data_IF_506302723623
#
_entry.id   IF_506302723623
#
_cell.length_a   1.000
_cell.length_b   1.000
_cell.length_c   1.000
_cell.angle_alpha   90.00
_cell.angle_beta   90.00
_cell.angle_gamma   90.00
#
_symmetry.space_group_name_H-M   'P 1'
#
loop_
_entity.id
_entity.type
_entity.pdbx_description
1 polymer ?
#
# COMPACT_ATOMS: atom_id res chain seq x y z
N UNK A 1 -17.69 -2.05 -3.08
CA UNK A 1 -17.09 -2.30 -4.05
C UNK A 1 -17.90 -3.32 -5.43
N UNK A 2 -17.73 -2.61 -6.40
CA UNK A 2 -19.24 -3.74 -7.42
C UNK A 2 -18.29 -5.05 -7.91
N UNK A 3 -18.83 -5.80 -8.62
CA UNK A 3 -18.11 -7.25 -9.21
C UNK A 3 -16.91 -6.56 -10.17
N UNK A 4 -17.94 -5.56 -11.23
CA UNK A 4 -16.82 -4.95 -12.06
C UNK A 4 -15.91 -4.43 -11.87
N UNK A 5 -15.46 -3.23 -10.25
CA UNK A 5 -14.44 -2.74 -9.91
C UNK A 5 -13.47 -3.89 -9.00
N UNK A 6 -13.88 -4.80 -8.90
CA UNK A 6 -13.40 -5.68 -8.51
C UNK A 6 -12.18 -6.79 -9.65
N UNK A 7 -13.14 -6.85 -10.45
CA UNK A 7 -12.46 -7.26 -11.82
C UNK A 7 -11.36 -6.14 -12.58
N UNK A 8 -11.73 -5.12 -12.28
CA UNK A 8 -10.98 -3.99 -13.38
C UNK A 8 -9.56 -4.33 -12.09
N UNK A 9 -10.07 -3.90 -10.62
CA UNK A 9 -8.67 -4.32 -9.94
C UNK A 9 -7.72 -5.52 -10.23
N UNK A 10 -8.46 -6.38 -10.20
CA UNK A 10 -7.75 -7.71 -10.99
C UNK A 10 -7.04 -7.74 -12.01
N UNK A 11 -7.30 -7.18 -13.11
CA UNK A 11 -6.89 -7.02 -14.27
C UNK A 11 -5.25 -5.90 -14.14
N UNK A 12 -5.86 -4.78 -13.43
CA UNK A 12 -4.78 -3.80 -13.45
C UNK A 12 -3.82 -4.57 -12.56
N UNK A 13 -3.83 -4.86 -11.57
CA UNK A 13 -2.68 -5.74 -10.65
C UNK A 13 -1.76 -7.05 -11.47
N UNK A 14 -2.30 -7.60 -12.35
CA UNK A 14 -1.43 -8.59 -13.17
C UNK A 14 -1.29 -8.03 -14.50
N UNK A 15 -1.38 -6.39 -14.65
CA UNK A 15 -0.68 -5.85 -15.63
C UNK A 15 0.97 -5.98 -15.65
N UNK A 16 1.16 -5.53 -16.95
CA UNK A 16 2.72 -5.19 -17.02
C UNK A 16 2.66 -4.46 -18.07
N UNK A 17 3.97 -3.02 -17.22
CA UNK A 17 3.88 -2.38 -15.71
C UNK A 17 2.31 -2.27 -15.07
N UNK A 18 2.52 -2.38 -13.88
CA UNK A 18 1.21 -2.15 -13.08
C UNK A 18 1.07 -1.13 -12.93
N UNK A 19 0.22 -0.60 -13.41
CA UNK A 19 -0.40 0.72 -13.04
C UNK A 19 -0.84 0.97 -11.64
N UNK A 20 0.00 1.74 -10.90
CA UNK A 20 -0.06 1.80 -9.30
C UNK A 20 -1.13 2.64 -8.83
N UNK A 21 -1.17 3.98 -9.20
CA UNK A 21 -2.43 4.92 -9.09
C UNK A 21 -3.64 4.55 -9.35
N UNK A 22 -4.06 3.81 -10.22
CA UNK A 22 -5.30 2.99 -11.02
C UNK A 22 -5.19 2.16 -9.58
N UNK A 23 -4.41 1.05 -9.23
CA UNK A 23 -5.05 0.11 -7.93
C UNK A 23 -4.95 0.52 -7.08
N UNK A 24 -4.73 2.05 -6.67
CA UNK A 24 -4.58 2.46 -5.30
C UNK A 24 -5.89 3.18 -5.30
N UNK A 25 -6.88 3.70 -6.57
CA UNK A 25 -7.88 4.19 -6.38
C UNK A 25 -9.04 3.46 -6.54
N UNK A 26 -8.75 2.30 -7.01
CA UNK A 26 -9.66 1.42 -6.76
C UNK A 26 -9.84 0.27 -5.69
N UNK A 27 -8.90 0.62 -4.96
CA UNK A 27 -9.26 0.41 -3.61
C UNK A 27 -10.29 1.27 -2.82
N UNK A 28 -10.13 2.96 -3.65
CA UNK A 28 -11.36 3.55 -2.40
C UNK A 28 -12.48 3.05 -3.01
N UNK A 29 -12.75 2.48 -4.21
CA UNK A 29 -14.42 2.12 -4.57
C UNK A 29 -15.14 1.49 -3.57
N UNK A 30 -13.88 0.45 -2.89
CA UNK A 30 -14.88 -0.23 -1.58
C UNK A 30 -15.49 1.07 -0.37
N UNK A 31 -14.69 1.90 0.04
CA UNK A 31 -15.84 3.05 0.82
C UNK A 31 -16.21 3.98 0.01
N UNK A 32 -16.22 3.96 -1.57
CA UNK A 32 -16.95 5.28 -2.22
C UNK A 32 -17.23 4.10 -3.21
N UNK A 33 -19.03 4.14 -3.61
CA UNK A 33 -19.07 3.18 -4.46
C UNK A 33 -19.19 3.82 -6.00
N UNK A 34 -18.95 5.53 -5.98
CA UNK A 34 -19.46 6.04 -7.24
C UNK A 34 -18.20 6.69 -7.29
N UNK A 35 -16.78 6.47 -6.87
CA UNK A 35 -15.66 6.73 -6.90
C UNK A 35 -14.84 6.49 -8.67
N UNK A 36 -14.73 8.02 -9.24
CA UNK A 36 -14.41 7.48 -10.46
C UNK A 36 -13.11 7.77 -10.14
N UNK A 37 -12.04 6.81 -10.87
CA UNK A 37 -10.76 7.28 -10.57
C UNK A 37 -10.03 8.25 -11.62
N UNK A 38 -10.66 8.63 -12.58
CA UNK A 38 -10.29 9.76 -13.86
C UNK A 38 -9.82 11.10 -13.19
N UNK A 39 -10.81 11.72 -12.63
CA UNK A 39 -10.37 12.66 -12.15
C UNK A 39 -9.27 12.92 -11.11
N UNK A 40 -8.78 11.88 -10.32
CA UNK A 40 -7.98 12.03 -9.61
C UNK A 40 -6.48 11.26 -10.49
N UNK A 41 -6.66 10.72 -11.40
CA UNK A 41 -5.51 11.06 -12.38
C UNK A 41 -5.22 11.85 -13.32
N UNK A 42 -6.05 12.93 -13.58
CA UNK A 42 -5.94 14.25 -13.77
C UNK A 42 -5.20 14.96 -12.95
N UNK A 43 -5.70 15.07 -11.76
CA UNK A 43 -5.09 15.65 -10.28
C UNK A 43 -3.55 15.16 -10.43
N UNK A 44 -2.90 13.99 -10.61
CA UNK A 44 -1.66 13.60 -10.62
C UNK A 44 -0.98 14.14 -11.61
N UNK A 45 -1.57 14.62 -13.04
CA UNK A 45 -1.13 14.91 -14.52
C UNK A 45 -0.92 16.73 -14.11
N UNK A 46 -2.04 17.51 -13.28
CA UNK A 46 -1.69 18.71 -12.91
C UNK A 46 -0.58 19.07 -11.80
N UNK A 47 -0.14 18.02 -10.42
CA UNK A 47 0.90 17.76 -9.92
C UNK A 47 1.92 18.30 -10.75
N UNK A 48 1.88 16.75 -11.74
CA UNK A 48 3.16 17.11 -12.59
C UNK A 48 3.48 17.91 -13.69
N UNK A 49 2.95 18.75 -13.88
CA UNK A 49 2.82 19.70 -14.92
C UNK A 49 3.07 21.03 -13.84
N UNK A 50 2.65 20.98 -12.77
CA UNK A 50 3.36 21.84 -11.67
C UNK A 50 4.82 22.22 -11.42
N UNK A 51 5.06 20.82 -11.16
CA UNK A 51 6.24 20.59 -10.82
C UNK A 51 7.55 20.57 -12.48
N UNK A 52 7.08 20.65 -12.90
CA UNK A 52 8.02 20.04 -14.41
C UNK A 52 9.05 21.22 -15.28
N UNK A 53 8.60 22.74 -14.66
CA UNK A 53 9.83 24.40 -14.49
C UNK A 53 10.80 23.42 -14.00
N UNK A 54 10.51 23.28 -12.57
CA UNK A 54 11.46 22.83 -12.04
C UNK A 54 12.29 21.85 -12.25
N UNK A 55 11.86 20.45 -12.28
CA UNK A 55 12.25 19.42 -12.26
C UNK A 55 13.56 19.28 -13.73
N UNK A 56 12.75 19.93 -14.44
CA UNK A 56 13.25 20.26 -16.07
C UNK A 56 14.26 20.76 -15.73
N UNK A 57 14.90 21.54 -14.89
CA UNK A 57 16.01 22.88 -14.82
C UNK A 57 16.75 22.25 -13.58
N UNK A 58 16.79 21.26 -12.63
CA UNK A 58 17.64 20.27 -11.96
C UNK A 58 18.58 19.30 -13.01
N UNK A 59 19.53 19.36 -12.68
CA UNK A 59 20.76 18.76 -12.92
C UNK A 59 21.55 17.04 -12.41
N UNK A 60 20.67 17.21 -11.15
CA UNK A 60 21.00 15.78 -10.46
C UNK A 60 19.79 15.18 -9.34
N UNK A 61 19.62 14.21 -9.31
CA UNK A 61 18.31 13.20 -8.51
C UNK A 61 18.29 14.47 -7.19
N UNK A 62 19.35 14.87 -6.92
CA UNK A 62 19.13 15.48 -5.39
C UNK A 62 18.42 17.15 -5.81
N UNK A 63 18.71 17.35 -6.53
CA UNK A 63 18.17 18.42 -7.15
C UNK A 63 16.87 18.85 -7.81
N UNK A 64 16.61 17.29 -8.46
CA UNK A 64 15.14 16.70 -8.58
C UNK A 64 13.99 16.38 -7.89
N UNK A 65 14.79 15.63 -6.69
CA UNK A 65 14.56 15.09 -5.23
C UNK A 65 13.96 16.76 -4.43
N UNK A 66 14.45 17.56 -4.67
CA UNK A 66 14.42 19.30 -3.91
C UNK A 66 13.43 19.77 -5.21
N UNK A 67 12.79 19.76 -6.08
CA UNK A 67 12.07 20.41 -6.96
C UNK A 67 10.26 20.21 -6.66
N UNK A 68 10.73 18.49 -6.46
CA UNK A 68 9.55 17.46 -6.14
C UNK A 68 9.12 18.17 -4.71
N UNK A 69 9.54 17.73 -3.81
CA UNK A 69 9.73 18.98 -2.60
C UNK A 69 8.63 20.06 -2.38
N UNK A 70 9.54 21.15 -2.88
CA UNK A 70 8.96 22.41 -3.35
C UNK A 70 7.42 22.19 -3.67
N UNK A 71 7.37 21.48 -4.60
CA UNK A 71 6.08 21.48 -5.30
C UNK A 71 4.46 20.80 -4.72
N UNK A 72 5.05 19.59 -4.36
CA UNK A 72 4.56 18.92 -3.48
C UNK A 72 4.13 18.86 -2.26
N UNK A 73 5.36 19.17 -1.79
CA UNK A 73 5.52 19.38 0.09
C UNK A 73 5.23 20.24 0.40
N UNK A 74 5.92 21.84 -0.11
CA UNK A 74 5.48 23.15 0.91
C UNK A 74 4.19 24.03 -0.27
N UNK A 75 4.37 23.77 -1.41
CA UNK A 75 3.30 24.40 -2.37
C UNK A 75 2.10 23.81 -2.72
N UNK A 76 1.96 22.56 -2.54
CA UNK A 76 0.45 21.65 -2.50
C UNK A 76 0.03 21.32 -1.20
N UNK A 77 1.37 21.10 0.18
CA UNK A 77 0.99 20.85 1.02
C UNK A 77 0.79 19.21 1.77
N UNK A 78 1.09 18.80 0.71
CA UNK A 78 1.22 17.40 0.85
C UNK A 78 2.08 16.92 2.13
N UNK A 79 1.47 15.86 2.83
CA UNK A 79 2.22 15.82 4.57
C UNK A 79 1.38 14.43 5.11
N UNK A 80 1.88 14.24 6.33
CA UNK A 80 1.59 13.46 7.07
C UNK A 80 2.20 14.14 8.66
N UNK A 81 1.37 13.30 9.86
CA UNK A 81 1.43 13.79 11.00
C UNK A 81 1.13 12.52 11.82
N UNK A 82 1.21 11.74 13.54
CA UNK A 82 0.73 10.92 13.92
C UNK A 82 -0.45 10.53 14.08
N UNK A 83 -1.62 11.30 13.95
CA UNK A 83 -3.02 11.47 13.93
C UNK A 83 -3.24 10.85 12.68
N UNK A 84 -2.88 10.59 11.48
CA UNK A 84 -3.23 9.99 10.12
C UNK A 84 -2.88 8.52 10.54
N UNK A 85 -1.99 7.79 11.27
CA UNK A 85 -2.42 6.28 11.37
C UNK A 85 -3.55 5.65 11.87
N UNK A 86 -4.42 6.78 12.51
CA UNK A 86 -5.57 6.45 13.15
C UNK A 86 -7.28 6.26 12.21
N UNK A 87 -6.62 6.82 11.13
CA UNK A 87 -7.21 7.70 10.04
C UNK A 87 -7.18 6.61 8.83
N UNK A 88 -8.66 5.89 8.56
CA UNK A 88 -8.52 5.24 6.84
C UNK A 88 -8.67 5.90 5.91
N UNK A 89 -9.08 6.97 5.74
CA UNK A 89 -9.12 8.06 4.52
C UNK A 89 -7.34 8.13 4.20
N UNK A 90 -6.42 8.03 5.44
CA UNK A 90 -4.61 8.25 5.18
C UNK A 90 -4.33 6.85 4.70
N UNK A 91 -5.20 5.78 4.46
CA UNK A 91 -5.09 4.89 3.19
C UNK A 91 -5.30 4.59 2.17
N UNK A 92 -6.19 5.93 1.51
CA UNK A 92 -7.04 5.46 0.54
C UNK A 92 -6.37 6.93 -0.20
N UNK A 93 -6.03 6.16 -1.72
CA UNK A 93 -5.32 7.80 -2.60
C UNK A 93 -5.76 8.83 -2.99
N UNK A 94 -7.80 8.42 -3.09
CA UNK A 94 -8.48 9.63 -3.88
C UNK A 94 -8.50 10.71 -2.55
N UNK A 95 -8.67 10.04 -1.03
CA UNK A 95 -8.76 10.75 0.42
C UNK A 95 -7.15 11.48 0.42
N UNK A 96 -6.23 11.13 0.42
CA UNK A 96 -4.52 11.75 0.26
C UNK A 96 -5.14 12.61 -0.98
N UNK A 97 -5.45 12.68 -2.07
CA UNK A 97 -5.15 13.13 -2.95
C UNK A 97 -6.29 14.98 -2.46
N UNK A 98 -7.36 14.51 -1.97
CA UNK A 98 -8.63 15.24 -1.48
C UNK A 98 -7.55 16.19 -0.14
N UNK A 99 -7.20 15.33 1.05
CA UNK A 99 -6.99 16.04 1.90
C UNK A 99 -5.34 16.62 1.98
N UNK A 100 -4.57 15.98 0.79
CA UNK A 100 -3.42 16.28 0.92
C UNK A 100 -2.27 15.98 2.19
N UNK A 101 -2.75 15.20 2.46
CA UNK A 101 -2.65 14.75 4.03
C UNK A 101 -2.77 12.44 4.15
N UNK A 102 -2.16 11.59 4.82
CA UNK A 102 -2.13 10.62 4.12
C UNK A 102 -0.82 10.07 4.90
N UNK A 103 -1.17 8.46 5.20
CA UNK A 103 0.16 7.75 5.87
C UNK A 103 1.70 7.58 4.25
N UNK A 104 2.96 7.42 5.27
CA UNK A 104 3.74 7.53 4.16
C UNK A 104 3.89 6.88 2.99
N UNK A 105 2.96 5.51 2.99
CA UNK A 105 3.23 5.28 1.72
C UNK A 105 2.20 5.41 0.72
N UNK A 106 0.73 6.18 1.24
CA UNK A 106 0.64 6.87 -0.17
C UNK A 106 0.85 8.05 -0.82
N UNK A 107 1.09 8.86 0.80
CA UNK A 107 1.97 9.92 -0.17
C UNK A 107 3.17 9.80 -0.69
N UNK A 108 3.99 8.39 -0.68
CA UNK A 108 5.18 8.15 -1.48
C UNK A 108 4.74 7.58 -2.67
N UNK A 109 3.32 6.65 -3.54
CA UNK A 109 2.90 6.92 -4.10
C UNK A 109 2.13 8.23 -5.25
N UNK A 110 1.65 9.50 -4.55
CA UNK A 110 1.85 10.39 -5.33
C UNK A 110 3.34 11.02 -5.50
N UNK A 111 4.31 11.07 -4.98
CA UNK A 111 5.71 11.27 -5.70
C UNK A 111 6.07 10.71 -6.50
N UNK A 112 5.75 9.28 -6.50
CA UNK A 112 6.17 8.06 -7.22
C UNK A 112 5.77 8.21 -8.76
N UNK A 113 4.12 8.71 -8.36
CA UNK A 113 3.25 8.90 -9.93
C UNK A 113 3.79 10.38 -10.23
N UNK A 114 3.88 10.95 -9.56
CA UNK A 114 4.61 12.89 -10.70
C UNK A 114 5.52 12.60 -11.01
N UNK A 115 6.73 11.46 -10.35
CA UNK A 115 8.05 11.99 -10.76
C UNK A 115 7.90 10.92 -12.01
N UNK A 116 7.14 10.12 -12.00
CA UNK A 116 7.31 8.85 -13.63
C UNK A 116 6.39 9.72 -14.36
N UNK A 117 5.59 10.75 -14.59
CA UNK A 117 5.05 11.40 -15.36
C UNK A 117 5.71 12.05 -15.89
N UNK A 118 6.43 12.88 -15.13
CA UNK A 118 7.87 13.71 -15.50
C UNK A 118 8.76 12.89 -16.03
N UNK A 119 9.26 11.70 -16.51
CA UNK A 119 10.13 10.64 -16.97
C UNK A 119 11.00 10.95 -16.19
N UNK A 120 11.03 10.94 -14.65
CA UNK A 120 12.22 11.35 -13.88
C UNK A 120 11.61 9.74 -12.82
N UNK A 121 13.00 8.62 -13.10
CA UNK A 121 13.30 7.69 -12.21
C UNK A 121 12.97 7.90 -11.14
N UNK A 122 12.19 7.05 -10.23
CA UNK A 122 11.93 7.02 -9.20
C UNK A 122 11.55 5.85 -8.36
N UNK A 123 11.98 5.10 -6.81
CA UNK A 123 11.36 3.78 -6.51
C UNK A 123 11.05 4.10 -5.32
N UNK A 124 10.04 3.53 -4.51
CA UNK A 124 9.83 3.24 -3.29
C UNK A 124 10.63 2.27 -2.36
N UNK A 125 10.83 2.56 -1.37
CA UNK A 125 11.68 2.45 -0.34
C UNK A 125 11.07 1.85 0.86
N UNK A 126 11.24 0.41 1.75
CA UNK A 126 10.39 0.33 2.50
C UNK A 126 10.92 0.04 3.43
N UNK A 127 11.38 1.10 4.35
CA UNK A 127 11.82 1.26 6.05
C UNK A 127 11.02 0.59 7.16
N UNK A 128 11.81 -0.27 8.22
CA UNK A 128 11.29 -0.44 9.35
C UNK A 128 10.46 0.33 9.46
N UNK A 129 8.82 0.37 10.27
CA UNK A 129 7.57 1.27 10.09
C UNK A 129 7.48 2.63 9.44
N UNK A 130 8.25 2.96 8.60
CA UNK A 130 8.29 3.85 7.59
C UNK A 130 8.35 3.67 6.09
N UNK A 131 8.09 4.45 4.96
CA UNK A 131 8.21 4.29 4.01
C UNK A 131 8.89 5.64 2.90
N UNK A 132 9.56 5.43 2.39
CA UNK A 132 10.20 6.64 1.36
C UNK A 132 10.40 6.36 0.08
N UNK A 133 11.01 7.59 -0.47
CA UNK A 133 11.07 7.55 -2.12
C UNK A 133 12.75 7.18 -2.54
N UNK A 134 12.94 6.73 -3.01
CA UNK A 134 14.37 7.13 -3.77
C UNK A 134 14.11 7.86 -5.27
N UNK A 135 15.12 9.19 -5.43
CA UNK A 135 14.62 9.80 -6.99
C UNK A 135 15.80 9.36 -7.54
N UNK A 136 15.88 8.83 -8.75
CA UNK A 136 17.07 8.33 -9.27
C UNK A 136 16.64 6.85 -9.59
N UNK A 137 18.20 6.24 -10.17
CA UNK A 137 17.79 4.66 -10.04
C UNK A 137 19.17 3.93 -9.13
N UNK A 138 18.37 2.61 -8.87
CA UNK A 138 18.79 2.01 -8.19
C UNK A 138 20.61 1.45 -8.27
N UNK A 139 20.94 1.58 -9.08
CA UNK A 139 22.26 1.17 -9.78
C UNK A 139 23.01 2.65 -9.74
N UNK A 140 22.50 3.95 -10.27
CA UNK A 140 23.28 4.72 -10.07
C UNK A 140 22.97 6.04 -9.12
N UNK A 141 23.22 7.36 -9.09
CA UNK A 141 22.59 8.41 -8.42
C UNK A 141 21.74 8.41 -7.64
N UNK A 142 20.53 8.59 -6.63
CA UNK A 142 19.69 8.65 -6.35
C UNK A 142 19.68 9.23 -4.66
N UNK A 143 18.45 10.16 -4.66
CA UNK A 143 18.60 11.28 -3.12
C UNK A 143 17.06 10.70 -2.75
N UNK A 144 17.17 10.17 -1.25
CA UNK A 144 16.10 9.32 -0.50
C UNK A 144 15.18 10.92 -0.31
N UNK A 145 14.13 10.94 -0.27
CA UNK A 145 13.05 11.60 0.74
C UNK A 145 12.05 11.37 0.96
N UNK A 146 11.36 11.88 2.62
CA UNK A 146 10.46 11.65 3.38
C UNK A 146 8.89 12.18 2.96
N UNK A 147 8.31 12.16 2.00
CA UNK A 147 6.70 12.69 1.73
C UNK A 147 5.88 12.45 2.89
N UNK A 148 5.99 12.47 3.93
CA UNK A 148 5.73 12.31 5.06
C UNK A 148 5.78 13.46 6.01
N UNK A 149 7.19 13.82 5.85
CA UNK A 149 7.99 14.87 5.91
C UNK A 149 7.66 16.37 5.21
N UNK A 150 6.60 16.05 4.19
CA UNK A 150 6.47 17.20 3.13
C UNK A 150 8.03 16.99 1.96
N UNK A 151 8.40 15.70 2.04
CA UNK A 151 9.12 15.63 0.77
C UNK A 151 11.16 15.80 1.66
N UNK A 152 10.86 15.90 2.83
CA UNK A 152 12.36 16.13 2.99
C UNK A 152 13.61 15.30 2.61
N UNK A 153 14.63 15.83 2.18
CA UNK A 153 15.73 15.01 1.77
C UNK A 153 16.32 14.14 3.15
N UNK A 154 16.47 12.97 2.95
CA UNK A 154 16.66 12.16 3.92
C UNK A 154 18.17 11.61 3.15
N UNK A 155 19.07 12.36 4.03
CA UNK A 155 20.41 11.80 3.95
C UNK A 155 20.93 10.19 4.58
N UNK A 156 21.81 9.91 4.42
CA UNK A 156 22.12 8.11 4.63
C UNK A 156 21.79 7.84 6.12
N UNK A 157 22.89 9.12 7.35
CA UNK A 157 22.01 9.13 8.59
C UNK A 157 21.30 9.38 9.30
N UNK A 158 20.26 10.00 8.44
CA UNK A 158 19.04 9.56 9.01
C UNK A 158 17.87 8.72 8.51
N UNK A 159 18.31 8.08 7.48
CA UNK A 159 17.66 6.55 6.71
C UNK A 159 18.19 5.77 8.13
N UNK A 160 19.82 5.56 8.22
CA UNK A 160 20.07 4.47 9.84
C UNK A 160 19.25 4.97 11.02
N UNK A 161 19.28 6.18 11.15
CA UNK A 161 18.55 6.08 12.28
C UNK A 161 16.99 5.75 12.30
N UNK A 162 16.12 6.20 11.40
CA UNK A 162 15.20 5.09 11.16
C UNK A 162 14.96 4.10 11.76
N UNK A 163 15.67 3.29 10.85
CA UNK A 163 16.38 1.87 11.11
C UNK A 163 16.58 1.22 12.09
N UNK A 164 17.05 1.86 13.15
CA UNK A 164 18.28 2.23 14.21
C UNK A 164 17.20 2.20 15.39
N UNK A 165 15.67 3.06 15.34
CA UNK A 165 15.01 3.42 16.10
C UNK A 165 13.52 2.01 15.79
N UNK A 166 13.92 1.01 15.39
CA UNK A 166 13.00 -0.07 15.43
C UNK A 166 14.15 -1.13 15.79
N UNK A 167 15.40 -1.18 16.24
CA UNK A 167 16.13 -1.89 16.24
C UNK A 167 17.10 -2.87 15.11
N UNK A 168 17.09 -2.43 14.27
CA UNK A 168 18.04 -3.09 13.52
C UNK A 168 18.78 -2.16 13.29
N UNK A 169 19.92 -2.69 11.90
CA UNK A 169 20.94 -1.57 10.97
C UNK A 169 20.33 -1.49 10.03
N UNK A 170 20.72 -0.55 9.04
CA UNK A 170 20.38 -0.84 8.04
C UNK A 170 21.41 -1.82 6.88
N UNK A 171 20.66 -1.62 5.92
CA UNK A 171 21.24 -2.90 4.78
C UNK A 171 20.71 -2.12 3.73
N UNK A 172 21.79 -2.64 2.98
CA UNK A 172 21.28 -2.43 1.13
C UNK A 172 20.46 -3.17 0.65
N UNK A 173 20.10 -4.13 1.21
CA UNK A 173 18.23 -4.76 1.06
C UNK A 173 17.29 -4.15 1.13
N UNK A 174 17.55 -3.11 2.64
CA UNK A 174 16.18 -2.24 2.90
C UNK A 174 15.96 -0.93 1.75
N UNK A 175 17.24 -0.87 1.61
CA UNK A 175 17.10 0.18 0.73
C UNK A 175 16.86 0.12 -0.74
N UNK A 176 16.25 -1.38 -1.25
CA UNK A 176 16.26 -1.84 -2.69
C UNK A 176 14.66 -1.56 -3.28
N UNK A 177 14.49 -1.34 -4.37
CA UNK A 177 13.35 -0.61 -4.71
C UNK A 177 11.90 -1.83 -4.71
N UNK A 178 10.94 -1.53 -3.94
CA UNK A 178 9.55 -2.06 -3.54
C UNK A 178 8.81 -1.99 -5.45
N UNK A 179 8.70 -3.18 -5.49
CA UNK A 179 7.41 -3.49 -6.87
C UNK A 179 6.08 -2.83 -6.32
N UNK A 180 5.39 -2.39 -7.15
CA UNK A 180 3.98 -1.92 -7.26
C UNK A 180 3.32 -2.82 -6.64
N UNK A 181 3.41 -4.29 -6.75
CA UNK A 181 2.94 -5.38 -5.65
C UNK A 181 3.01 -5.27 -4.20
N UNK A 182 3.97 -5.33 -3.85
CA UNK A 182 4.54 -5.13 -2.43
C UNK A 182 4.23 -3.77 -2.36
N UNK A 183 3.95 -2.42 -2.39
CA UNK A 183 3.50 -1.67 -2.17
C UNK A 183 1.86 -1.50 -2.00
N UNK A 184 1.16 -1.85 -2.67
CA UNK A 184 -0.38 -2.39 -2.59
C UNK A 184 -0.23 -3.57 -1.75
N UNK A 185 0.39 -4.59 -1.48
CA UNK A 185 0.42 -5.45 -0.17
C UNK A 185 0.16 -4.73 1.25
N UNK A 186 1.38 -3.52 1.74
CA UNK A 186 1.47 -2.87 2.22
C UNK A 186 0.49 -1.63 2.49
N UNK A 187 -0.43 -1.26 1.65
CA UNK A 187 -1.39 -0.27 1.49
C UNK A 187 -2.58 -1.16 2.26
N UNK A 188 -2.90 -2.13 1.53
CA UNK A 188 -3.91 -3.44 2.01
C UNK A 188 -3.45 -3.74 3.89
N UNK A 189 -2.68 -4.01 3.79
CA UNK A 189 -1.70 -4.25 5.08
C UNK A 189 -2.18 -3.31 6.26
N UNK A 190 -1.78 -2.00 5.90
CA UNK A 190 -2.49 -0.93 6.98
C UNK A 190 -3.47 -0.97 7.29
N UNK A 191 -4.65 -1.21 6.57
CA UNK A 191 -6.04 -0.99 6.35
C UNK A 191 -6.48 -2.36 7.38
N UNK A 192 -5.75 -3.58 7.30
CA UNK A 192 -6.13 -4.19 8.27
C UNK A 192 -5.44 -3.93 9.38
N UNK A 193 -4.95 -3.74 9.55
CA UNK A 193 -3.95 -3.31 10.82
C UNK A 193 -5.20 -2.16 11.76
N UNK A 194 -5.59 -1.08 10.49
CA UNK A 194 -6.44 -0.52 11.68
C UNK A 194 -7.94 -0.92 11.16
N UNK A 195 -8.10 -1.94 10.57
CA UNK A 195 -9.14 -3.09 11.05
C UNK A 195 -9.12 -3.96 11.97
N UNK A 196 -8.60 -3.76 12.68
CA UNK A 196 -7.83 -5.22 13.52
C UNK A 196 -9.05 -5.53 14.49
N UNK A 197 -9.91 -4.40 15.26
CA UNK A 197 -11.00 -4.08 16.10
C UNK A 197 -12.29 -4.98 15.67
N UNK A 198 -13.01 -5.42 16.09
CA UNK A 198 -14.15 -6.28 16.25
C UNK A 198 -15.25 -5.13 15.40
N UNK A 199 -15.51 -4.14 15.34
CA UNK A 199 -16.17 -2.96 15.10
C UNK A 199 -15.95 -2.38 13.36
N UNK A 200 -14.60 -2.93 12.87
CA UNK A 200 -14.08 -2.93 11.72
C UNK A 200 -14.32 -4.38 11.13
N UNK A 201 -14.93 -5.22 11.10
CA UNK A 201 -14.91 -6.40 10.86
C UNK A 201 -15.17 -6.55 9.34
N UNK A 202 -15.88 -4.81 8.59
CA UNK A 202 -16.24 -5.20 6.63
C UNK A 202 -15.51 -4.86 6.15
N UNK A 203 -14.38 -3.67 7.45
CA UNK A 203 -13.38 -3.02 6.43
C UNK A 203 -12.26 -3.75 6.39
N UNK A 204 -11.81 -5.14 7.14
CA UNK A 204 -10.71 -5.98 7.10
C UNK A 204 -11.59 -6.63 6.13
N UNK A 205 -12.39 -6.91 6.12
CA UNK A 205 -12.93 -8.23 5.21
C UNK A 205 -12.39 -7.79 3.82
N UNK A 206 -13.12 -6.69 2.96
CA UNK A 206 -12.71 -6.38 1.83
C UNK A 206 -11.09 -5.72 1.58
N UNK A 207 -10.16 -5.53 2.96
CA UNK A 207 -8.82 -5.47 2.77
C UNK A 207 -8.15 -7.03 2.37
N UNK A 208 -8.68 -7.93 3.20
CA UNK A 208 -8.31 -9.55 3.02
C UNK A 208 -8.73 -9.57 1.63
N UNK A 209 -9.29 -9.72 1.35
CA UNK A 209 -10.68 -10.26 0.04
C UNK A 209 -9.46 -9.28 -1.25
N UNK A 210 -9.10 -7.88 -1.28
CA UNK A 210 -8.45 -7.63 -2.36
C UNK A 210 -6.80 -8.45 -1.80
N UNK A 211 -6.83 -8.15 -1.26
CA UNK A 211 -5.35 -8.74 -0.94
C UNK A 211 -4.83 -10.06 -1.90
N UNK A 212 -5.83 -10.87 -1.59
CA UNK A 212 -6.23 -12.26 -2.10
C UNK A 212 -5.91 -12.11 -3.85
N UNK A 213 -6.56 -11.22 -4.15
CA UNK A 213 -6.26 -10.82 -5.95
C UNK A 213 -5.44 -10.54 -6.28
N UNK A 214 -3.80 -10.03 -5.08
CA UNK A 214 -3.01 -10.08 -5.36
C UNK A 214 -1.95 -11.01 -6.11
N UNK A 215 -0.98 -10.83 -7.35
CA UNK A 215 -0.43 -12.24 -7.66
C UNK A 215 0.42 -13.00 -6.57
N UNK A 216 0.93 -11.82 -5.72
CA UNK A 216 1.56 -13.08 -4.58
C UNK A 216 0.73 -11.97 -3.38
N UNK A 217 0.74 -13.04 -2.43
CA UNK A 217 0.59 -12.98 -1.32
C UNK A 217 0.65 -13.93 -0.23
N UNK A 218 0.99 -13.60 1.41
CA UNK A 218 1.17 -14.52 2.09
C UNK A 218 -0.18 -15.28 2.21
N UNK A 219 0.19 -16.68 2.67
CA UNK A 219 -0.73 -17.73 2.53
C UNK A 219 -1.76 -17.42 3.80
N UNK A 220 -0.48 -16.77 4.98
CA UNK A 220 -1.66 -16.76 6.01
C UNK A 220 -3.12 -15.84 5.72
N UNK A 221 -3.07 -14.88 4.83
CA UNK A 221 -4.42 -13.79 4.44
C UNK A 221 -5.83 -15.02 4.46
N UNK A 222 -5.17 -16.19 3.50
CA UNK A 222 -6.62 -17.14 3.24
C UNK A 222 -7.06 -17.78 4.54
N UNK A 223 -6.44 -17.74 5.70
CA UNK A 223 -6.71 -18.47 6.99
C UNK A 223 -7.45 -16.68 7.42
N UNK A 224 -6.87 -16.15 7.59
CA UNK A 224 -7.30 -14.77 8.29
C UNK A 224 -8.93 -14.54 7.83
N UNK A 225 -9.30 -14.77 6.04
CA UNK A 225 -10.30 -14.72 5.05
C UNK A 225 -11.29 -15.69 5.95
N UNK A 226 -10.95 -16.91 6.05
CA UNK A 226 -11.65 -17.87 6.78
C UNK A 226 -12.05 -17.41 8.23
N UNK A 227 -10.92 -16.95 8.93
CA UNK A 227 -11.99 -16.76 10.28
C UNK A 227 -12.75 -15.71 10.04
N UNK A 228 -12.50 -14.30 9.34
CA UNK A 228 -13.17 -13.58 9.23
C UNK A 228 -14.77 -14.11 9.03
N UNK A 229 -15.07 -14.79 7.50
CA UNK A 229 -16.16 -15.13 7.08
C UNK A 229 -16.96 -15.84 8.24
N UNK A 230 -16.51 -16.39 8.85
CA UNK A 230 -17.00 -17.58 9.93
C UNK A 230 -17.36 -16.56 10.97
N UNK A 231 -16.29 -15.03 11.64
CA UNK A 231 -16.59 -14.22 12.47
C UNK A 231 -18.56 -13.66 11.62
N UNK A 232 -18.43 -13.45 10.43
CA UNK A 232 -19.61 -12.63 9.75
C UNK A 232 -20.63 -13.69 9.60
N UNK A 233 -20.79 -15.34 10.02
CA UNK A 233 -21.71 -15.93 9.92
C UNK A 233 -21.63 -16.48 8.45
N UNK A 234 -21.15 -16.41 7.78
CA UNK A 234 -20.45 -16.87 6.44
C UNK A 234 -19.91 -18.74 6.89
N UNK A 235 -20.89 -19.51 7.27
CA UNK A 235 -19.72 -20.37 7.84
C UNK A 235 -19.39 -21.71 6.62
N UNK A 236 -20.25 -21.78 5.84
CA UNK A 236 -19.82 -22.16 4.20
C UNK A 236 -18.70 -21.99 3.91
N UNK A 237 -18.45 -20.77 3.60
CA UNK A 237 -17.43 -20.04 2.78
C UNK A 237 -15.95 -19.76 3.73
N UNK A 238 -16.60 -19.55 4.98
CA UNK A 238 -15.45 -19.58 5.79
C UNK A 238 -14.72 -20.95 6.14
N UNK A 239 -15.74 -21.77 6.40
CA UNK A 239 -15.21 -23.29 6.61
C UNK A 239 -14.46 -24.05 5.23
N UNK A 240 -14.68 -23.08 4.05
CA UNK A 240 -14.17 -24.06 2.69
C UNK A 240 -12.19 -23.21 2.66
N UNK A 241 -12.58 -21.97 2.88
CA UNK A 241 -11.19 -21.39 2.87
C UNK A 241 -9.89 -21.55 3.72
N UNK A 242 -10.58 -21.74 5.34
CA UNK A 242 -9.54 -22.73 6.51
C UNK A 242 -9.58 -23.81 5.82
N UNK A 243 -10.49 -24.48 4.77
CA UNK A 243 -9.76 -26.08 4.84
C UNK A 243 -8.62 -25.82 3.56
N UNK A 244 -8.99 -24.83 2.92
CA UNK A 244 -7.69 -24.49 1.27
C UNK A 244 -6.24 -23.99 1.90
N UNK A 245 -6.27 -23.35 3.51
CA UNK A 245 -5.34 -22.90 3.88
C UNK A 245 -4.85 -24.39 4.39
N UNK A 246 -5.37 -25.09 5.39
CA UNK A 246 -4.67 -25.99 5.47
C UNK A 246 -4.07 -26.81 5.02
N UNK A 247 -4.63 -27.33 3.66
CA UNK A 247 -4.35 -27.83 2.69
C UNK A 247 -2.69 -27.32 1.71
N UNK A 248 -2.36 -25.79 1.79
CA UNK A 248 -1.43 -25.23 1.53
C UNK A 248 -0.34 -25.35 2.60
N UNK A 249 -0.99 -24.99 3.74
CA UNK A 249 -0.08 -25.22 4.59
C UNK A 249 1.10 -25.92 5.56
N UNK A 250 -0.43 -27.35 5.20
CA UNK A 250 -0.06 -28.53 5.65
C UNK A 250 1.66 -29.52 5.40
N UNK A 251 2.23 -28.98 3.99
CA UNK A 251 3.65 -29.81 4.27
C UNK A 251 4.55 -29.10 4.65
N UNK A 252 4.19 -27.32 5.24
CA UNK A 252 5.37 -26.25 5.69
C UNK A 252 5.07 -26.56 7.22
N UNK A 253 3.80 -26.21 7.47
CA UNK A 253 3.39 -26.34 8.88
C UNK A 253 2.05 -27.08 9.34
N UNK A 254 2.37 -28.33 9.80
CA UNK A 254 1.34 -29.06 10.09
C UNK A 254 0.27 -28.98 11.06
N UNK A 255 0.96 -28.04 12.24
CA UNK A 255 0.41 -28.01 12.76
C UNK A 255 -0.74 -26.90 13.03
N UNK A 256 0.17 -26.18 12.31
CA UNK A 256 -1.07 -24.73 11.47
C UNK A 256 -2.34 -25.19 10.67
N UNK A 257 -2.45 -26.30 10.09
CA UNK A 257 -3.02 -26.84 9.30
C UNK A 257 -3.68 -27.97 10.07
N UNK A 258 -3.63 -28.33 11.30
CA UNK A 258 -4.72 -29.31 11.97
C UNK A 258 -5.44 -28.22 12.57
N UNK A 259 -4.89 -26.87 13.47
CA UNK A 259 -5.95 -25.82 13.87
C UNK A 259 -6.69 -25.34 12.92
N UNK A 260 -6.31 -25.13 11.85
CA UNK A 260 -7.50 -24.39 10.59
C UNK A 260 -8.47 -25.28 10.14
N UNK A 261 -7.88 -26.63 10.26
CA UNK A 261 -8.95 -27.57 9.96
C UNK A 261 -10.01 -28.02 11.25
N UNK A 262 -9.61 -27.68 12.10
CA UNK A 262 -10.30 -27.62 13.59
C UNK A 262 -11.24 -26.67 13.38
N UNK A 263 -11.07 -25.69 13.51
CA UNK A 263 -11.62 -24.49 13.22
C UNK A 263 -13.09 -24.39 12.08
N UNK A 264 -12.83 -25.17 10.80
CA UNK A 264 -13.46 -25.73 10.13
C UNK A 264 -14.48 -26.20 10.00
N UNK A 265 -14.08 -27.83 10.90
CA UNK A 265 -15.14 -28.77 11.10
C UNK A 265 -16.26 -28.20 12.27
N UNK A 266 -15.84 -26.69 13.35
CA UNK A 266 -16.26 -25.78 14.36
C UNK A 266 -17.75 -25.06 13.60
N UNK A 267 -16.72 -24.45 12.30
CA UNK A 267 -17.53 -23.81 11.57
C UNK A 267 -19.09 -24.73 10.80
N UNK A 268 -18.74 -25.53 10.50
CA UNK A 268 -19.61 -26.61 9.89
C UNK A 268 -21.05 -27.15 11.05
N UNK A 269 -19.72 -27.62 12.30
CA UNK A 269 -20.99 -27.67 13.39
C UNK A 269 -22.07 -27.12 13.25
N UNK A 270 -21.48 -25.86 13.34
CA UNK A 270 -22.68 -24.70 13.56
C UNK A 270 -24.00 -24.58 12.54
N UNK A 271 -23.52 -24.70 11.62
CA UNK A 271 -24.74 -25.19 10.13
C UNK A 271 -25.86 -25.98 10.45
N UNK A 272 -25.59 -27.27 11.63
CA UNK A 272 -26.87 -28.20 12.10
C UNK A 272 -27.26 -27.66 13.47
#
# INVERSE_FOLDING_TARGET
MTAESRERFTEVVRSEPVDLAMACLLLGAEVAADLKPEPYLYRLDGLAQSASPQVAAASSAAEQAAALATTLGDRAGFGGSGADYLDLRSSLLHSVLDRRRGLPILLSVVWLEVAHRLGVPAYGVGLPGHFVVAIGTPTGESALVDPFAGGRLLPPTAAAEIVRSAGLDLTAEQLAPWSPVEILLRVLNNVRQLAATAEHFRTRLWAVELTLLLPRHPLQVRREHGELLVGLGDLVRGAAELTAYAEAVGPVDPVAADRALQEARLARARLN
#
